data_IF_023392987865
#
_entry.id   IF_023392987865
#
_cell.length_a   1.000
_cell.length_b   1.000
_cell.length_c   1.000
_cell.angle_alpha   90.00
_cell.angle_beta   90.00
_cell.angle_gamma   90.00
#
_symmetry.space_group_name_H-M   'P 1'
#
loop_
_entity.id
_entity.type
_entity.pdbx_description
1 polymer ?
#
# COMPACT_ATOMS: atom_id res chain seq x y z
N UNK A 1 -67.33 28.76 -19.92
CA UNK A 1 -67.07 27.49 -19.21
C UNK A 1 -66.01 26.62 -19.93
N UNK A 2 -64.15 26.54 -19.52
CA UNK A 2 -64.20 25.92 -17.69
C UNK A 2 -62.57 26.23 -17.50
N UNK A 3 -62.38 27.28 -16.43
CA UNK A 3 -61.16 27.74 -16.89
C UNK A 3 -60.28 26.45 -15.96
N UNK A 4 -59.20 25.78 -16.33
CA UNK A 4 -58.33 24.65 -15.45
C UNK A 4 -57.47 25.57 -14.62
N UNK A 5 -57.96 25.84 -13.06
CA UNK A 5 -56.75 26.49 -12.11
C UNK A 5 -55.69 25.63 -12.23
N UNK A 6 -54.48 26.08 -12.50
CA UNK A 6 -53.37 25.21 -12.52
C UNK A 6 -52.39 26.45 -11.59
N UNK A 7 -53.01 26.19 -10.24
CA UNK A 7 -52.01 27.68 -9.04
C UNK A 7 -52.16 26.88 -7.87
N UNK A 8 -51.61 25.88 -7.65
CA UNK A 8 -51.06 25.12 -6.51
C UNK A 8 -50.32 24.04 -6.12
N UNK A 9 -49.37 23.53 -7.28
CA UNK A 9 -48.04 23.09 -7.32
C UNK A 9 -46.92 23.47 -7.35
N UNK A 10 -46.56 24.99 -6.96
CA UNK A 10 -45.66 25.94 -7.50
C UNK A 10 -44.49 26.31 -6.34
N UNK A 11 -45.13 25.41 -4.98
CA UNK A 11 -44.27 26.32 -3.65
C UNK A 11 -44.74 25.26 -2.15
N UNK A 12 -44.28 23.48 -2.88
CA UNK A 12 -44.90 22.44 -1.71
C UNK A 12 -43.43 21.87 -1.52
N UNK A 13 -42.82 22.27 -0.04
CA UNK A 13 -41.28 21.41 -0.43
C UNK A 13 -40.97 20.17 -0.31
N UNK A 14 -41.79 19.70 -0.32
CA UNK A 14 -42.60 18.27 -1.05
C UNK A 14 -41.85 17.71 -2.80
N UNK A 15 -42.25 18.61 -2.84
CA UNK A 15 -41.97 18.56 -4.70
C UNK A 15 -41.04 19.17 -4.92
N UNK A 16 -40.06 20.25 -4.28
CA UNK A 16 -38.77 20.20 -4.27
C UNK A 16 -37.63 19.18 -3.59
N UNK A 17 -38.40 18.45 -2.86
CA UNK A 17 -37.52 17.26 -2.48
C UNK A 17 -37.60 16.52 -3.22
N UNK A 18 -38.55 16.12 -4.20
CA UNK A 18 -38.64 14.87 -4.66
C UNK A 18 -38.16 14.98 -6.29
N UNK A 19 -37.97 16.32 -6.76
CA UNK A 19 -37.12 16.95 -7.63
C UNK A 19 -35.27 16.98 -7.19
N UNK A 20 -35.25 16.66 -6.13
CA UNK A 20 -33.80 16.89 -5.91
C UNK A 20 -33.56 15.10 -5.96
N UNK A 21 -34.31 14.61 -4.96
CA UNK A 21 -33.41 13.21 -4.93
C UNK A 21 -33.60 12.17 -6.32
N UNK A 22 -34.17 13.05 -7.39
CA UNK A 22 -33.97 12.31 -9.24
C UNK A 22 -33.29 12.88 -9.61
N UNK A 23 -32.62 14.26 -9.43
CA UNK A 23 -31.53 15.03 -9.97
C UNK A 23 -30.18 13.91 -9.36
N UNK A 24 -30.13 13.30 -8.10
CA UNK A 24 -29.04 12.77 -7.70
C UNK A 24 -28.86 11.45 -8.14
N UNK A 25 -30.16 10.37 -8.25
CA UNK A 25 -29.90 9.42 -9.16
C UNK A 25 -29.95 9.34 -10.64
N UNK A 26 -30.38 10.39 -11.46
CA UNK A 26 -29.77 10.80 -12.54
C UNK A 26 -28.23 10.80 -12.75
N UNK A 27 -27.45 11.52 -12.23
CA UNK A 27 -25.62 11.20 -12.10
C UNK A 27 -25.18 9.94 -13.10
N UNK A 28 -24.31 9.71 -14.28
CA UNK A 28 -24.03 9.09 -13.87
C UNK A 28 -22.70 8.74 -13.68
N UNK A 29 -22.55 8.49 -12.75
CA UNK A 29 -20.66 8.17 -11.91
C UNK A 29 -20.07 7.71 -12.67
N UNK A 30 -18.98 8.50 -13.86
CA UNK A 30 -17.97 7.80 -13.86
C UNK A 30 -16.56 7.72 -13.51
N UNK A 31 -17.11 6.42 -12.52
CA UNK A 31 -15.66 6.17 -11.80
C UNK A 31 -15.39 5.54 -12.90
N UNK A 32 -14.09 6.07 -13.80
CA UNK A 32 -12.69 5.54 -14.24
C UNK A 32 -12.34 4.54 -13.18
N UNK A 33 -12.85 2.33 -12.84
CA UNK A 33 -11.44 2.30 -12.28
C UNK A 33 -10.42 2.47 -12.64
N UNK A 34 -9.59 2.62 -11.84
CA UNK A 34 -7.92 2.54 -11.84
C UNK A 34 -7.67 1.27 -11.01
N UNK A 35 -7.61 0.32 -11.90
CA UNK A 35 -7.63 -1.30 -11.48
C UNK A 35 -6.61 -1.97 -11.07
N UNK A 36 -5.33 -0.91 -11.49
CA UNK A 36 -3.52 -1.37 -10.93
C UNK A 36 -2.92 -0.79 -10.45
N UNK A 37 -3.28 0.09 -9.06
CA UNK A 37 -2.20 -0.02 -8.28
C UNK A 37 -2.27 -0.47 -7.09
N UNK A 38 -3.25 -1.24 -7.03
CA UNK A 38 -3.96 -2.45 -5.52
C UNK A 38 -3.00 -3.65 -5.48
N UNK A 39 -2.85 -4.33 -6.75
CA UNK A 39 -2.74 -5.97 -6.69
C UNK A 39 -1.16 -6.09 -6.60
N UNK A 40 -0.43 -5.56 -6.82
CA UNK A 40 0.79 -5.70 -6.14
C UNK A 40 1.35 -5.11 -4.64
N UNK A 41 0.56 -4.35 -4.30
CA UNK A 41 0.63 -4.55 -2.64
C UNK A 41 0.03 -5.56 -1.59
N UNK A 42 -0.62 -5.97 -2.54
CA UNK A 42 -1.81 -7.23 -1.70
C UNK A 42 -0.83 -8.88 -1.24
N UNK A 43 0.10 -8.81 -2.27
CA UNK A 43 0.70 -9.66 -2.02
C UNK A 43 2.44 -9.83 -1.13
N UNK A 44 2.30 -8.37 -1.14
CA UNK A 44 3.82 -8.19 -0.52
C UNK A 44 4.07 -8.45 1.15
N UNK A 45 2.70 -8.14 1.50
CA UNK A 45 2.97 -8.60 3.06
C UNK A 45 2.67 -9.74 3.29
N UNK A 46 2.22 -10.53 2.29
CA UNK A 46 2.32 -11.95 2.19
C UNK A 46 3.51 -12.43 2.11
N UNK A 47 3.61 -12.33 1.55
CA UNK A 47 5.33 -12.78 0.91
C UNK A 47 6.13 -12.79 1.84
N UNK A 48 6.17 -11.56 2.77
CA UNK A 48 6.66 -11.04 3.95
C UNK A 48 6.80 -12.17 5.02
N UNK A 49 5.51 -12.53 5.37
CA UNK A 49 5.48 -13.68 6.31
C UNK A 49 5.50 -15.06 5.79
N UNK A 50 5.46 -15.31 4.48
CA UNK A 50 6.21 -16.35 3.95
C UNK A 50 7.56 -16.37 4.23
N UNK A 51 8.29 -15.42 4.14
CA UNK A 51 10.01 -15.55 4.37
C UNK A 51 10.28 -15.93 6.01
N UNK A 52 9.67 -14.67 6.83
CA UNK A 52 9.90 -15.24 8.14
C UNK A 52 9.53 -16.69 8.51
N UNK A 53 8.56 -17.15 8.22
CA UNK A 53 7.92 -18.52 8.12
C UNK A 53 8.83 -19.19 7.72
N UNK A 54 9.74 -19.11 6.76
CA UNK A 54 10.01 -20.11 5.77
C UNK A 54 11.52 -20.26 6.23
N UNK A 55 12.05 -19.08 6.37
CA UNK A 55 13.82 -18.93 6.75
C UNK A 55 13.94 -18.07 8.32
N UNK A 56 12.95 -17.62 9.16
CA UNK A 56 13.51 -16.74 10.22
C UNK A 56 13.37 -17.99 11.70
N UNK A 57 11.98 -18.72 11.12
CA UNK A 57 11.86 -20.09 12.14
C UNK A 57 12.08 -21.20 12.21
N UNK A 58 12.95 -21.40 11.11
CA UNK A 58 13.94 -22.42 11.01
C UNK A 58 14.97 -22.60 12.26
N UNK A 59 15.54 -21.89 12.56
CA UNK A 59 16.55 -21.41 13.66
C UNK A 59 15.45 -20.33 15.09
N UNK A 60 15.02 -20.17 15.03
CA UNK A 60 14.21 -19.15 15.95
C UNK A 60 12.72 -19.41 16.18
N UNK A 61 12.41 -18.88 17.46
CA UNK A 61 11.30 -18.75 17.69
C UNK A 61 10.46 -17.39 16.59
N UNK A 62 9.34 -17.83 16.25
CA UNK A 62 8.58 -16.70 15.97
C UNK A 62 8.50 -15.31 16.41
N UNK A 63 8.23 -15.27 17.75
CA UNK A 63 7.77 -14.36 19.24
C UNK A 63 9.69 -13.80 18.91
N UNK A 64 10.54 -14.35 19.03
CA UNK A 64 11.73 -13.67 18.69
C UNK A 64 12.23 -12.80 17.79
N UNK A 65 11.62 -13.50 16.30
CA UNK A 65 11.78 -12.69 15.26
C UNK A 65 11.19 -11.61 15.45
N UNK A 66 9.36 -11.70 15.59
CA UNK A 66 8.55 -10.61 15.65
C UNK A 66 9.26 -9.41 17.02
N UNK A 67 9.64 -9.78 17.81
CA UNK A 67 10.65 -8.62 18.97
C UNK A 67 11.97 -7.79 17.97
N UNK A 68 12.39 -9.02 16.84
CA UNK A 68 13.54 -8.09 16.41
C UNK A 68 13.14 -7.32 15.75
N UNK A 69 12.02 -7.63 14.58
CA UNK A 69 11.32 -6.75 13.60
C UNK A 69 10.93 -5.33 14.15
N UNK A 70 10.02 -5.60 15.78
CA UNK A 70 9.47 -4.57 16.74
C UNK A 70 10.47 -3.68 17.12
N UNK A 71 12.24 -4.33 17.19
CA UNK A 71 13.50 -3.04 18.04
C UNK A 71 14.09 -2.93 16.82
N UNK A 72 13.71 -2.75 15.09
CA UNK A 72 13.91 -2.38 14.35
C UNK A 72 16.01 -2.29 14.03
N UNK A 73 15.65 -3.60 14.13
CA UNK A 73 17.75 -3.98 14.15
C UNK A 73 17.55 -4.09 13.26
N UNK A 74 18.64 -3.43 12.96
CA UNK A 74 19.94 -2.78 11.33
C UNK A 74 19.88 -4.28 11.12
N UNK A 75 18.50 -4.33 9.83
CA UNK A 75 18.55 -5.52 9.32
C UNK A 75 19.86 -6.32 8.38
N UNK A 76 20.80 -5.62 7.80
CA UNK A 76 21.92 -5.71 7.17
C UNK A 76 23.09 -6.82 7.92
N UNK A 77 23.47 -6.12 9.27
CA UNK A 77 23.95 -6.66 9.64
C UNK A 77 23.63 -8.04 10.63
N UNK A 78 22.06 -7.80 11.12
CA UNK A 78 21.61 -9.15 11.41
C UNK A 78 21.30 -10.17 10.47
N UNK A 79 21.13 -9.66 8.97
CA UNK A 79 21.52 -10.71 7.93
C UNK A 79 22.97 -11.02 8.16
N UNK A 80 23.93 -10.68 8.24
CA UNK A 80 25.33 -11.04 7.85
C UNK A 80 25.45 -12.19 9.22
N UNK A 81 24.98 -11.98 9.97
CA UNK A 81 25.01 -12.76 11.15
C UNK A 81 24.70 -13.97 11.33
N UNK A 82 23.28 -13.80 10.84
CA UNK A 82 22.75 -15.31 10.25
C UNK A 82 23.32 -16.11 9.23
N UNK A 83 23.83 -15.38 8.26
CA UNK A 83 24.15 -16.12 6.36
C UNK A 83 25.47 -16.45 7.31
N UNK A 84 26.47 -15.71 7.86
CA UNK A 84 27.55 -16.20 9.15
C UNK A 84 27.53 -17.70 10.11
N UNK A 85 25.56 -18.13 10.19
CA UNK A 85 26.04 -18.70 10.84
C UNK A 85 24.94 -19.93 10.21
N UNK A 86 24.69 -20.10 8.92
CA UNK A 86 24.19 -20.79 8.09
C UNK A 86 22.99 -20.63 7.66
N UNK A 87 22.47 -20.05 8.36
CA UNK A 87 21.39 -19.29 7.23
C UNK A 87 21.62 -18.43 5.79
N UNK A 88 20.48 -19.52 4.73
CA UNK A 88 20.31 -19.28 3.46
C UNK A 88 19.11 -18.30 3.14
N UNK A 89 19.47 -17.11 2.55
CA UNK A 89 18.46 -16.25 1.94
C UNK A 89 18.58 -15.99 0.16
N UNK A 90 18.05 -16.24 -0.18
CA UNK A 90 17.49 -15.73 -1.62
C UNK A 90 17.57 -14.13 -1.55
N UNK A 91 18.17 -13.44 -2.70
CA UNK A 91 18.65 -11.92 -3.22
C UNK A 91 16.65 -11.41 -3.41
N UNK A 92 15.86 -12.17 -3.55
CA UNK A 92 14.20 -12.18 -3.31
C UNK A 92 14.00 -11.89 -1.76
N UNK A 93 14.45 -12.93 -0.98
CA UNK A 93 14.12 -13.24 0.53
C UNK A 93 14.66 -11.75 1.01
N UNK A 94 16.19 -11.45 0.99
CA UNK A 94 16.30 -10.43 1.52
C UNK A 94 15.92 -8.89 0.62
N UNK A 95 14.89 -8.96 -0.31
CA UNK A 95 14.29 -7.55 -0.81
C UNK A 95 13.10 -7.59 -0.20
N UNK A 96 12.38 -8.45 0.09
CA UNK A 96 11.09 -8.70 0.76
C UNK A 96 11.31 -8.29 2.27
N UNK A 97 12.50 -9.30 2.92
CA UNK A 97 13.22 -8.53 3.93
C UNK A 97 12.80 -6.84 4.17
N UNK A 98 14.06 -6.08 3.70
CA UNK A 98 14.20 -4.98 3.33
C UNK A 98 13.00 -4.09 3.23
N UNK A 99 12.40 -4.47 2.33
CA UNK A 99 10.99 -3.46 2.27
C UNK A 99 10.12 -3.64 3.68
N UNK A 100 9.92 -4.66 4.31
CA UNK A 100 8.76 -4.34 5.35
C UNK A 100 9.69 -4.36 6.34
N UNK A 101 10.93 -4.19 6.77
CA UNK A 101 11.84 -4.00 8.23
C UNK A 101 12.11 -2.92 8.45
N UNK A 102 11.85 -2.55 9.45
CA UNK A 102 11.94 -1.29 9.99
C UNK A 102 11.34 0.14 9.75
N UNK A 103 11.52 1.57 9.19
CA UNK A 103 10.17 2.19 8.20
C UNK A 103 11.21 2.10 6.79
N UNK A 104 9.84 1.76 6.15
CA UNK A 104 9.94 1.17 4.66
C UNK A 104 10.24 2.88 4.29
N UNK A 105 10.36 3.83 4.38
CA UNK A 105 10.67 5.13 3.17
C UNK A 105 11.87 5.78 3.96
N UNK A 106 12.95 5.31 4.31
CA UNK A 106 14.15 5.53 4.58
C UNK A 106 14.87 5.78 3.18
N UNK A 107 14.44 7.20 2.77
CA UNK A 107 14.71 7.72 1.03
C UNK A 107 16.07 7.95 1.19
N UNK A 108 16.23 7.17 -0.27
CA UNK A 108 17.51 6.84 -0.75
C UNK A 108 18.33 8.29 -1.24
N UNK A 109 18.77 8.51 -0.11
CA UNK A 109 19.95 9.41 -0.16
C UNK A 109 20.63 8.94 -0.76
N UNK A 110 20.82 8.37 -1.92
CA UNK A 110 21.88 8.88 -2.98
C UNK A 110 22.90 9.44 -2.60
N UNK A 111 24.17 8.82 -2.33
CA UNK A 111 25.32 9.76 -2.92
C UNK A 111 25.50 8.90 -4.14
N UNK A 112 25.57 9.97 -5.15
CA UNK A 112 25.73 9.39 -6.42
C UNK A 112 26.46 8.39 -6.48
N UNK A 113 26.81 6.72 -7.36
CA UNK A 113 27.78 6.60 -7.08
C UNK A 113 28.65 7.08 -8.05
N UNK A 114 30.42 7.01 -8.06
CA UNK A 114 31.80 7.79 -8.50
C UNK A 114 31.17 7.59 -9.91
N UNK A 115 30.67 7.11 -10.67
CA UNK A 115 31.41 7.00 -12.25
C UNK A 115 30.35 8.04 -13.49
N UNK A 116 30.24 9.22 -12.58
CA UNK A 116 29.71 10.39 -13.32
C UNK A 116 30.68 11.37 -13.79
N UNK A 117 31.78 11.31 -13.07
CA UNK A 117 32.48 12.76 -13.10
C UNK A 117 33.89 12.65 -14.43
N UNK A 118 34.01 11.59 -15.07
CA UNK A 118 34.60 11.37 -16.42
C UNK A 118 33.89 12.15 -17.56
N UNK A 119 32.82 12.46 -17.51
CA UNK A 119 32.31 12.86 -18.72
C UNK A 119 31.90 14.49 -19.56
N UNK A 120 32.81 15.46 -18.17
CA UNK A 120 32.94 16.42 -18.18
C UNK A 120 34.00 17.15 -18.38
N UNK A 121 35.08 16.83 -19.18
CA UNK A 121 36.04 17.78 -19.68
C UNK A 121 36.03 17.86 -21.25
#
# INVERSE_FOLDING_TARGET
>A
MKRISTSLFANSPLFVSTLLLVLLVVLPGTARAVEDLGAHRVGGMEEFQRVIDLRCTVCHTRERVDEAIKKRAALENLQKRMVGKGAVLSERDRKVLGTFWGSPLKERTTELPPHEIETLK
#
